data_IF_693568647471
#
_entry.id   IF_693568647471
#
_cell.length_a   1.000
_cell.length_b   1.000
_cell.length_c   1.000
_cell.angle_alpha   90.00
_cell.angle_beta   90.00
_cell.angle_gamma   90.00
#
_symmetry.space_group_name_H-M   'P 1'
#
loop_
_entity.id
_entity.type
_entity.pdbx_description
1 polymer ?
#
# COMPACT_ATOMS: atom_id res chain seq x y z
N UNK A 1 -0.41 16.46 10.56
CA UNK A 1 -1.33 15.09 10.52
C UNK A 1 -2.01 14.97 9.83
N UNK A 2 -2.51 14.20 8.80
CA UNK A 2 -3.90 14.10 7.74
C UNK A 2 -5.12 14.56 8.27
N UNK A 3 -5.15 14.89 9.59
CA UNK A 3 -6.60 14.82 9.98
C UNK A 3 -6.42 16.70 10.04
N UNK A 4 -5.39 17.17 10.63
CA UNK A 4 -4.84 18.86 10.55
C UNK A 4 -5.28 19.49 8.68
N UNK A 5 -4.56 18.56 7.97
CA UNK A 5 -4.56 19.14 6.39
C UNK A 5 -6.42 19.15 5.97
N UNK A 6 -6.67 17.51 6.15
CA UNK A 6 -8.78 17.73 5.71
C UNK A 6 -9.16 19.11 6.28
N UNK A 7 -9.40 19.75 7.52
CA UNK A 7 -9.86 20.30 7.98
C UNK A 7 -9.26 21.74 7.93
N UNK A 8 -8.17 22.14 7.08
CA UNK A 8 -7.73 23.17 6.59
C UNK A 8 -8.25 22.93 5.01
N UNK A 9 -8.60 22.22 4.55
CA UNK A 9 -8.85 21.77 3.28
C UNK A 9 -10.53 22.26 3.22
N UNK A 10 -11.15 22.45 4.51
CA UNK A 10 -12.54 22.19 4.47
C UNK A 10 -13.78 21.06 5.07
N UNK A 11 -13.09 19.90 5.36
CA UNK A 11 -13.53 19.33 5.98
C UNK A 11 -14.31 19.41 7.12
N UNK A 12 -15.57 19.01 7.35
CA UNK A 12 -15.67 18.98 8.67
C UNK A 12 -15.34 17.59 9.65
N UNK A 13 -15.07 18.18 10.83
CA UNK A 13 -15.02 16.62 12.20
C UNK A 13 -15.26 15.53 11.44
N UNK A 14 -17.03 15.90 11.80
CA UNK A 14 -17.72 14.89 11.89
C UNK A 14 -17.37 13.28 10.21
N UNK A 15 -17.18 14.42 9.32
CA UNK A 15 -16.94 13.66 8.11
C UNK A 15 -15.29 13.29 8.01
N UNK A 16 -14.53 13.62 9.18
CA UNK A 16 -13.37 12.85 9.05
C UNK A 16 -12.89 11.32 10.37
N UNK A 17 -12.99 10.20 10.16
CA UNK A 17 -12.66 9.38 10.87
C UNK A 17 -11.11 8.89 10.63
N UNK A 18 -10.57 9.32 12.04
CA UNK A 18 -9.22 8.69 12.14
C UNK A 18 -8.76 7.46 12.53
N UNK A 19 -7.98 6.99 11.93
CA UNK A 19 -7.61 5.65 11.95
C UNK A 19 -6.15 4.90 12.94
N UNK A 20 -6.17 4.08 13.29
CA UNK A 20 -4.30 3.93 13.97
C UNK A 20 -4.09 2.61 13.24
N UNK A 21 -2.85 1.74 13.31
CA UNK A 21 -2.53 0.57 12.66
C UNK A 21 -2.95 -0.41 13.33
N UNK A 22 -3.16 -1.70 12.92
CA UNK A 22 -3.69 -2.77 13.57
C UNK A 22 -4.89 -2.81 13.71
N UNK A 23 -5.31 -2.20 13.28
CA UNK A 23 -7.35 -2.23 13.79
C UNK A 23 -7.94 -2.51 12.37
N UNK A 24 -9.29 -3.29 12.97
CA UNK A 24 -10.31 -3.26 12.27
C UNK A 24 -11.47 -2.09 12.39
N UNK A 25 -12.09 -1.93 11.36
CA UNK A 25 -13.31 -0.84 11.00
C UNK A 25 -14.16 -1.58 10.53
N UNK A 26 -15.23 -0.87 10.68
CA UNK A 26 -16.57 -0.58 10.02
C UNK A 26 -17.10 0.39 9.75
N UNK A 27 -17.02 1.64 8.56
CA UNK A 27 -17.40 2.44 8.19
C UNK A 27 -18.46 2.56 7.05
N UNK A 28 -19.42 3.20 7.15
CA UNK A 28 -20.56 3.42 6.10
C UNK A 28 -21.06 2.07 5.80
N UNK A 29 -20.93 0.75 6.15
CA UNK A 29 -21.14 -0.22 5.55
C UNK A 29 -19.90 -1.15 5.04
N UNK A 30 -19.02 -0.59 4.82
CA UNK A 30 -17.16 -0.98 4.57
C UNK A 30 -16.56 -1.86 5.52
N UNK A 31 -16.16 -3.07 5.69
CA UNK A 31 -15.59 -3.45 6.44
C UNK A 31 -13.98 -3.24 6.23
N UNK A 32 -12.87 -2.44 6.65
CA UNK A 32 -11.43 -2.72 6.44
C UNK A 32 -10.54 -2.92 7.93
N UNK A 33 -9.13 -3.38 7.76
CA UNK A 33 -8.67 -3.22 8.31
C UNK A 33 -7.46 -1.99 8.07
N UNK A 34 -6.70 -2.18 8.97
CA UNK A 34 -5.12 -1.08 8.88
C UNK A 34 -3.88 -1.61 9.12
N UNK A 35 -2.79 -1.49 8.11
CA UNK A 35 -1.37 -2.00 8.59
C UNK A 35 -0.39 -0.92 8.39
N UNK A 36 0.24 -1.45 9.43
CA UNK A 36 1.63 -0.20 9.41
C UNK A 36 2.35 -0.13 7.66
N UNK A 37 2.00 1.45 7.91
CA UNK A 37 3.18 1.43 6.64
C UNK A 37 4.00 2.70 6.82
N UNK A 38 5.75 2.21 6.81
CA UNK A 38 6.71 2.96 6.76
C UNK A 38 8.03 1.91 6.30
N UNK A 39 8.62 2.95 6.07
CA UNK A 39 10.15 2.85 5.74
C UNK A 39 11.22 1.90 6.90
N UNK A 40 12.18 1.05 6.31
CA UNK A 40 12.68 0.72 7.37
C UNK A 40 14.58 0.99 6.66
N UNK A 41 14.16 1.43 5.51
CA UNK A 41 15.68 1.91 5.08
C UNK A 41 16.22 3.55 5.17
N UNK A 42 15.05 4.37 5.37
CA UNK A 42 14.70 5.74 4.78
C UNK A 42 14.39 6.37 5.93
N UNK A 43 14.95 7.84 6.14
CA UNK A 43 14.14 8.60 7.45
C UNK A 43 13.01 8.92 6.78
N UNK A 44 12.71 8.70 5.71
CA UNK A 44 10.48 9.16 5.20
C UNK A 44 10.02 7.96 5.77
N UNK A 45 8.77 8.40 6.45
CA UNK A 45 7.66 7.53 6.45
C UNK A 45 8.06 6.56 7.70
N UNK A 46 8.58 7.35 8.78
CA UNK A 46 8.99 6.67 9.99
C UNK A 46 8.10 6.14 10.64
N UNK A 47 8.25 4.88 11.46
CA UNK A 47 6.71 3.87 11.97
C UNK A 47 6.53 4.91 12.69
N UNK A 48 6.71 5.70 13.65
CA UNK A 48 6.57 7.13 14.77
C UNK A 48 5.53 7.87 14.04
N UNK A 49 5.00 7.52 12.92
CA UNK A 49 4.43 8.31 11.93
C UNK A 49 3.02 7.95 11.95
N UNK A 50 2.69 6.57 12.50
CA UNK A 50 1.71 6.06 12.70
C UNK A 50 1.00 5.56 11.65
N UNK A 51 1.44 5.85 10.07
CA UNK A 51 0.68 5.66 8.95
C UNK A 51 0.24 4.37 8.35
N UNK A 52 -0.33 4.52 7.55
CA UNK A 52 -1.22 3.20 7.23
C UNK A 52 -1.42 2.67 5.94
N UNK A 53 -1.23 1.73 5.20
CA UNK A 53 -2.27 0.86 4.56
C UNK A 53 -3.55 -0.01 5.04
N UNK A 54 -4.11 -0.03 3.92
CA UNK A 54 -6.09 -0.59 4.40
C UNK A 54 -5.50 -2.02 3.21
N UNK A 55 -7.01 -2.77 4.29
CA UNK A 55 -6.76 -4.27 3.61
C UNK A 55 -8.86 -3.94 3.59
N UNK A 56 -9.07 -3.46 2.61
CA UNK A 56 -10.35 -3.09 1.95
C UNK A 56 -11.68 -4.79 1.78
N UNK A 57 -12.24 -4.81 1.99
CA UNK A 57 -13.17 -5.94 1.65
C UNK A 57 -14.38 -5.53 0.91
N UNK A 58 -14.26 -6.27 0.05
CA UNK A 58 -15.20 -5.25 -1.31
C UNK A 58 -15.79 -6.43 -1.73
N UNK A 59 -17.09 -6.98 -1.39
CA UNK A 59 -17.69 -8.04 -2.19
C UNK A 59 -17.20 -9.42 -1.39
N UNK A 60 -16.97 -10.24 -1.99
CA UNK A 60 -15.85 -11.53 -1.99
C UNK A 60 -14.55 -11.53 -2.12
N UNK A 61 -13.97 -10.38 -2.44
CA UNK A 61 -12.14 -9.96 -2.70
C UNK A 61 -12.07 -9.18 -1.25
N UNK A 62 -10.92 -9.41 -0.93
CA UNK A 62 -9.59 -8.22 -0.21
C UNK A 62 -8.80 -7.73 -1.22
N UNK A 63 -8.61 -6.11 -0.55
CA UNK A 63 -7.56 -5.09 -1.77
C UNK A 63 -6.97 -4.37 -0.35
N UNK A 64 -5.75 -4.98 -0.10
CA UNK A 64 -4.71 -4.01 -0.34
C UNK A 64 -4.05 -2.88 -0.85
N UNK A 65 -4.13 -1.83 -0.09
CA UNK A 65 -3.46 -0.75 -0.69
C UNK A 65 -2.20 -0.32 0.35
N UNK A 66 -1.40 -0.32 -0.17
CA UNK A 66 0.16 -0.44 1.00
C UNK A 66 0.01 0.62 1.55
N UNK A 67 -0.02 1.95 0.84
CA UNK A 67 0.06 3.36 0.68
C UNK A 67 2.27 3.13 0.77
N UNK A 68 2.93 4.16 1.02
CA UNK A 68 4.59 4.51 0.63
C UNK A 68 5.02 3.68 2.21
N UNK A 69 5.50 2.58 1.73
CA UNK A 69 6.40 1.88 2.97
C UNK A 69 6.74 1.28 2.23
N UNK A 70 8.23 0.61 3.01
CA UNK A 70 9.53 -0.67 2.34
C UNK A 70 8.49 -2.02 2.62
N UNK A 71 8.94 -2.78 2.40
CA UNK A 71 8.80 -3.91 3.08
C UNK A 71 9.41 -4.51 4.62
N UNK A 72 8.29 -4.72 5.46
CA UNK A 72 8.79 -4.26 7.14
C UNK A 72 8.00 -6.29 7.76
N UNK A 73 8.31 -6.10 8.91
CA UNK A 73 7.26 -7.20 9.62
C UNK A 73 6.48 -6.71 9.65
N UNK A 74 5.43 -6.13 9.72
CA UNK A 74 4.04 -6.06 9.86
C UNK A 74 3.37 -6.18 8.37
N UNK A 75 3.90 -5.54 7.07
CA UNK A 75 3.10 -5.72 5.91
C UNK A 75 3.57 -6.97 5.76
N UNK A 76 4.56 -7.95 6.07
CA UNK A 76 4.59 -9.26 4.83
C UNK A 76 3.46 -10.60 5.58
N UNK A 77 2.64 -10.04 6.92
CA UNK A 77 1.71 -10.92 7.03
C UNK A 77 0.61 -10.71 6.71
N UNK A 78 0.66 -9.83 5.54
CA UNK A 78 -1.12 -9.24 4.61
C UNK A 78 -1.52 -10.80 3.96
N UNK A 79 -2.69 -10.67 4.29
CA UNK A 79 -3.49 -11.66 3.28
C UNK A 79 -4.13 -11.06 2.69
N UNK A 80 -3.76 -11.30 1.26
CA UNK A 80 -4.99 -10.25 0.19
C UNK A 80 -5.17 -11.22 -1.04
N UNK A 81 -6.46 -10.82 -1.91
CA UNK A 81 -6.56 -11.58 -3.35
C UNK A 81 -5.80 -10.30 -4.20
N UNK A 82 -5.96 -8.72 -3.91
CA UNK A 82 -5.75 -8.05 -4.83
C UNK A 82 -4.45 -7.23 -4.03
N UNK A 83 -3.35 -6.57 -4.53
CA UNK A 83 -2.35 -5.75 -3.97
C UNK A 83 -2.07 -4.72 -4.65
N UNK A 84 -2.07 -3.26 -3.88
CA UNK A 84 -1.77 -2.47 -4.64
C UNK A 84 -0.17 -2.08 -4.00
N UNK A 85 1.03 -1.99 -4.96
CA UNK A 85 2.69 -1.81 -4.35
C UNK A 85 2.94 -1.22 -4.75
N UNK A 86 3.72 0.23 -4.43
CA UNK A 86 4.40 0.95 -4.70
C UNK A 86 5.31 0.47 -5.25
N UNK A 87 6.47 1.26 -6.63
CA UNK A 87 7.99 0.33 -7.12
C UNK A 87 8.95 1.76 -7.46
N UNK A 88 8.65 2.91 -7.57
CA UNK A 88 9.18 3.71 -7.61
C UNK A 88 10.49 3.88 -7.03
N UNK A 89 10.82 3.25 -5.92
CA UNK A 89 12.30 3.58 -5.42
C UNK A 89 13.21 4.30 -4.80
N UNK A 90 12.11 5.49 -4.61
CA UNK A 90 13.18 6.61 -4.41
C UNK A 90 12.51 7.00 -2.56
N UNK A 91 11.16 6.94 -2.25
CA UNK A 91 10.39 7.16 -1.10
C UNK A 91 9.58 6.14 -0.82
N UNK A 92 9.91 5.08 -1.30
CA UNK A 92 9.52 3.44 -1.15
C UNK A 92 10.12 2.32 -1.47
N UNK A 93 9.59 0.97 -1.94
CA UNK A 93 9.99 0.24 -2.35
C UNK A 93 10.62 0.40 -3.99
N UNK A 94 11.53 -0.12 -4.25
CA UNK A 94 11.85 -0.33 -5.66
C UNK A 94 11.36 -1.44 -6.39
N UNK A 95 11.77 -1.77 -7.94
CA UNK A 95 10.99 -2.60 -8.34
C UNK A 95 11.66 -4.12 -8.31
N UNK A 96 12.54 -4.27 -7.22
CA UNK A 96 13.26 -5.54 -6.82
C UNK A 96 12.76 -5.96 -5.32
N UNK A 97 12.65 -5.12 -4.64
CA UNK A 97 12.38 -4.96 -3.09
C UNK A 97 10.60 -5.42 -3.46
N UNK A 98 9.90 -4.74 -3.74
CA UNK A 98 8.50 -4.85 -4.06
C UNK A 98 8.17 -6.21 -4.72
N UNK A 99 8.82 -6.90 -6.07
CA UNK A 99 8.46 -8.26 -6.15
C UNK A 99 8.95 -9.18 -5.21
N UNK A 100 10.16 -9.17 -4.69
CA UNK A 100 10.89 -10.35 -3.22
C UNK A 100 9.02 -9.73 -2.16
N UNK A 101 8.28 -8.43 -2.08
CA UNK A 101 7.11 -8.65 -0.77
C UNK A 101 6.20 -8.78 -1.82
N UNK A 102 6.10 -8.92 -2.57
CA UNK A 102 4.36 -9.17 -3.34
C UNK A 102 4.83 -10.67 -3.74
N UNK A 103 5.94 -11.32 -3.44
CA UNK A 103 6.64 -12.75 -3.93
C UNK A 103 5.76 -14.14 -2.37
N UNK A 104 6.40 -12.35 -1.40
CA UNK A 104 6.11 -13.75 0.42
C UNK A 104 4.75 -13.31 0.28
N UNK A 105 3.69 -11.96 0.00
CA UNK A 105 2.25 -12.49 0.33
C UNK A 105 1.88 -12.91 -0.55
N UNK A 106 1.78 -12.96 -1.87
CA UNK A 106 1.35 -14.13 -2.67
C UNK A 106 0.05 -13.61 -2.92
N UNK A 107 -0.57 -12.16 -3.53
CA UNK A 107 -2.18 -12.09 -3.74
C UNK A 107 -2.17 -12.45 -5.02
N UNK A 108 -3.45 -12.75 -5.43
CA UNK A 108 -3.68 -13.39 -7.08
C UNK A 108 -3.33 -12.44 -7.86
N UNK A 109 -3.58 -10.98 -7.37
CA UNK A 109 -3.27 -9.72 -8.72
C UNK A 109 -2.89 -8.97 -7.86
N UNK A 110 -1.45 -8.31 -8.73
CA UNK A 110 -0.74 -7.31 -8.03
C UNK A 110 -0.74 -5.70 -9.14
N UNK A 111 -1.10 -4.71 -8.35
CA UNK A 111 -0.88 -3.77 -9.71
C UNK A 111 -0.08 -2.82 -8.98
N UNK A 112 1.06 -2.69 -9.81
CA UNK A 112 2.03 -1.71 -9.40
C UNK A 112 1.76 -0.31 -9.56
N UNK A 113 1.76 0.79 -8.04
CA UNK A 113 1.59 1.79 -8.13
C UNK A 113 2.83 2.73 -7.83
N UNK A 114 2.51 4.33 -7.80
CA UNK A 114 3.70 4.85 -7.52
C UNK A 114 5.03 5.25 -8.43
N UNK A 115 4.87 5.40 -9.67
CA UNK A 115 5.65 5.27 -10.49
C UNK A 115 5.00 6.25 -11.72
N UNK A 116 6.19 6.55 -12.44
CA UNK A 116 5.59 7.14 -14.36
C UNK A 116 5.30 8.85 -14.07
N UNK A 117 5.65 9.37 -12.55
CA UNK A 117 4.88 10.86 -12.41
C UNK A 117 6.10 11.45 -11.96
N UNK A 118 6.37 11.52 -10.61
CA UNK A 118 7.61 12.34 -9.63
C UNK A 118 8.53 11.20 -9.50
N UNK A 119 8.58 9.61 -9.42
CA UNK A 119 9.28 9.16 -9.13
C UNK A 119 9.37 7.70 -9.68
N UNK A 120 9.88 7.26 -10.28
CA UNK A 120 9.85 5.45 -10.97
C UNK A 120 9.73 6.02 -12.12
N UNK A 121 9.38 4.86 -13.41
CA UNK A 121 9.16 4.86 -14.91
C UNK A 121 8.66 3.16 -15.06
N UNK A 122 7.84 3.13 -16.25
CA UNK A 122 6.95 2.45 -16.68
C UNK A 122 8.19 1.51 -16.68
N UNK A 123 9.44 1.17 -16.70
CA UNK A 123 10.56 0.58 -16.90
C UNK A 123 10.35 -0.43 -15.15
N UNK A 124 10.25 0.31 -14.64
CA UNK A 124 10.33 -0.18 -13.44
C UNK A 124 9.29 -0.74 -12.75
N UNK A 125 7.69 -0.60 -13.22
CA UNK A 125 6.70 -1.43 -13.51
C UNK A 125 7.33 -2.98 -14.33
N UNK A 126 7.51 -2.48 -15.42
CA UNK A 126 7.77 -3.75 -16.60
C UNK A 126 8.86 -4.69 -16.20
N UNK A 127 9.84 -4.18 -15.31
CA UNK A 127 10.95 -4.68 -14.03
C UNK A 127 10.44 -5.57 -13.09
N UNK A 128 9.20 -4.91 -12.25
CA UNK A 128 9.05 -5.48 -11.39
C UNK A 128 8.25 -6.79 -11.78
N UNK A 129 7.00 -6.78 -12.84
CA UNK A 129 6.34 -8.09 -13.64
C UNK A 129 7.17 -8.74 -13.73
N UNK A 130 8.45 -9.08 -14.30
CA UNK A 130 9.36 -9.80 -14.30
C UNK A 130 10.08 -10.68 -13.36
N UNK A 131 9.81 -10.43 -12.24
CA UNK A 131 10.96 -10.69 -11.12
C UNK A 131 9.26 -11.51 -10.51
N UNK A 132 8.08 -11.20 -10.88
CA UNK A 132 6.92 -12.05 -10.00
C UNK A 132 7.21 -13.67 -10.24
N UNK A 133 6.61 -14.29 -8.93
CA UNK A 133 6.36 -15.23 -9.25
C UNK A 133 5.01 -15.94 -10.63
N UNK A 134 5.15 -17.08 -11.57
CA UNK A 134 4.00 -17.17 -12.59
C UNK A 134 2.49 -17.05 -11.95
N UNK A 135 2.57 -17.45 -11.06
CA UNK A 135 1.10 -17.74 -10.13
C UNK A 135 0.07 -16.41 -9.77
N UNK A 136 1.29 -14.89 -10.21
CA UNK A 136 0.71 -14.11 -9.47
C UNK A 136 0.78 -13.10 -11.13
N UNK A 137 -0.80 -12.60 -10.89
CA UNK A 137 -1.35 -12.23 -12.13
C UNK A 137 -0.73 -10.35 -11.89
N UNK A 138 0.20 -9.87 -12.78
CA UNK A 138 0.71 -8.53 -12.84
C UNK A 138 -0.25 -7.69 -13.35
N UNK A 139 -0.78 -6.39 -13.00
CA UNK A 139 -1.82 -5.46 -14.35
C UNK A 139 -1.00 -4.32 -13.89
N UNK A 140 -0.01 -3.90 -15.16
CA UNK A 140 0.40 -2.61 -14.91
C UNK A 140 -0.78 -1.44 -15.56
N UNK A 141 -1.33 -0.56 -14.81
CA UNK A 141 -2.16 0.24 -15.36
C UNK A 141 -1.65 1.66 -15.30
N UNK A 142 -1.88 2.32 -16.80
CA UNK A 142 -1.20 3.72 -17.41
C UNK A 142 -2.47 4.36 -17.57
#
# INVERSE_FOLDING_TARGET
SGYTECLKMGFKEHQINRVVPNKRYQLHGMNFETVPAYNVKSQYHPKSSNWVGYILEIRSASYYISGDTDMNEDNVLVECDVAFVPVGGIYTMDSVEAAKFVNEIQPRIVVPIHYGAIVGTKQDAERFEGLLRNTIECRIMM
#
